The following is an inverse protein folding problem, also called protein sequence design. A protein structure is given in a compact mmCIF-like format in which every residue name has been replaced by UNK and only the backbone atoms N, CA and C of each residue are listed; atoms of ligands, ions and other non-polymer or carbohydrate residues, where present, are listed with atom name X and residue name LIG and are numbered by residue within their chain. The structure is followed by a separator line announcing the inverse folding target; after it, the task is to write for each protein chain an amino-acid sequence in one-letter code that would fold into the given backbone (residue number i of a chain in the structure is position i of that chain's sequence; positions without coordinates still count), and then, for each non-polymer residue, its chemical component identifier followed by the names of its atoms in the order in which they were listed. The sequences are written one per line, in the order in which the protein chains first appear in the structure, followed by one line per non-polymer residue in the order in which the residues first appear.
data_IF_236380820401
#
_entry.id   IF_236380820401
#
_cell.length_a   1.000
_cell.length_b   1.000
_cell.length_c   1.000
_cell.angle_alpha   90.00
_cell.angle_beta   90.00
_cell.angle_gamma   90.00
#
_symmetry.space_group_name_H-M   'P 1'
#
loop_
_entity.id
_entity.type
_entity.pdbx_description
1 polymer ?
#
# COMPACT_ATOMS: atom_id res chain seq x y z
N UNK A 1 64.79 -8.93 5.85
CA UNK A 1 66.03 -9.67 5.56
C UNK A 1 65.78 -11.38 5.88
N UNK A 2 65.74 -11.64 4.98
CA UNK A 2 66.27 -13.56 4.23
C UNK A 2 64.64 -13.96 4.59
N UNK A 3 64.38 -14.97 4.00
CA UNK A 3 65.00 -15.76 2.67
C UNK A 3 63.57 -16.12 1.52
N UNK A 4 64.07 -15.98 0.51
CA UNK A 4 63.57 -16.78 -0.49
C UNK A 4 63.57 -18.78 -0.20
N UNK A 5 63.01 -19.61 -0.51
CA UNK A 5 63.65 -20.58 -1.72
C UNK A 5 62.40 -21.21 -2.77
N UNK A 6 62.60 -20.96 -3.77
CA UNK A 6 61.95 -21.85 -5.06
C UNK A 6 62.14 -23.35 -4.89
N UNK A 7 60.42 -24.11 -5.05
CA UNK A 7 61.11 -25.16 -5.89
C UNK A 7 59.76 -26.38 -6.52
N UNK A 8 59.52 -25.74 -7.60
CA UNK A 8 58.58 -26.54 -8.41
C UNK A 8 59.11 -28.21 -8.61
N UNK A 9 57.60 -28.86 -8.95
CA UNK A 9 56.87 -29.63 -9.14
C UNK A 9 55.53 -30.46 -9.80
N UNK A 10 55.75 -30.93 -11.06
CA UNK A 10 54.76 -31.15 -12.00
C UNK A 10 54.21 -32.40 -11.27
N UNK A 11 53.45 -32.99 -11.21
CA UNK A 11 53.06 -34.00 -10.97
C UNK A 11 51.37 -34.17 -12.23
N UNK A 12 51.44 -34.61 -13.33
CA UNK A 12 50.48 -34.90 -13.98
C UNK A 12 49.95 -36.20 -13.55
N UNK A 13 48.70 -36.21 -13.08
CA UNK A 13 47.63 -37.22 -12.40
C UNK A 13 46.14 -37.02 -12.80
N UNK A 14 45.72 -38.12 -13.82
CA UNK A 14 44.28 -38.13 -13.95
C UNK A 14 43.75 -39.05 -12.69
N UNK A 15 42.95 -38.78 -12.56
CA UNK A 15 42.07 -39.74 -11.29
C UNK A 15 40.68 -38.46 -11.16
N UNK A 16 40.13 -39.53 -12.48
CA UNK A 16 38.58 -39.75 -11.96
C UNK A 16 37.83 -40.42 -10.58
N UNK A 17 37.50 -39.36 -9.98
CA UNK A 17 36.61 -39.62 -8.38
C UNK A 17 35.57 -38.58 -8.75
N UNK A 18 34.31 -39.41 -8.56
CA UNK A 18 33.26 -39.27 -7.96
C UNK A 18 33.16 -39.59 -6.73
N UNK A 19 32.71 -37.94 -5.50
CA UNK A 19 31.65 -37.93 -4.51
C UNK A 19 31.53 -36.59 -4.44
N UNK A 20 29.90 -36.71 -4.52
CA UNK A 20 28.99 -36.74 -3.24
C UNK A 20 28.38 -35.37 -2.93
N UNK A 21 27.49 -34.57 -3.33
CA UNK A 21 26.80 -34.04 -2.46
C UNK A 21 27.29 -33.03 -1.56
N UNK A 22 27.22 -31.50 -2.09
CA UNK A 22 27.15 -30.66 -1.24
C UNK A 22 25.31 -29.95 -1.50
N UNK A 23 24.77 -30.37 -0.35
CA UNK A 23 23.34 -29.67 -0.06
C UNK A 23 23.69 -28.57 -0.28
N UNK A 24 23.98 -27.89 -1.16
CA UNK A 24 22.88 -26.38 -1.56
C UNK A 24 21.89 -26.17 -1.16
N UNK A 25 21.08 -25.97 -0.19
CA UNK A 25 19.81 -25.56 -0.52
C UNK A 25 19.80 -24.50 -1.24
N UNK A 26 19.43 -24.38 -2.46
CA UNK A 26 18.94 -24.06 -3.51
C UNK A 26 18.35 -22.75 -3.29
N UNK A 27 18.20 -22.32 -2.10
CA UNK A 27 17.02 -21.20 -1.71
C UNK A 27 16.97 -20.56 -3.23
N UNK A 28 16.21 -20.77 -3.71
CA UNK A 28 15.46 -19.96 -5.03
C UNK A 28 15.00 -18.53 -4.89
N UNK A 29 16.37 -17.65 -4.82
CA UNK A 29 16.20 -16.12 -4.37
C UNK A 29 14.90 -15.83 -6.20
N UNK A 30 13.80 -15.73 -5.57
CA UNK A 30 12.93 -15.65 -6.63
C UNK A 30 13.38 -14.38 -7.22
N UNK A 31 13.64 -14.47 -8.75
CA UNK A 31 14.10 -12.89 -8.98
C UNK A 31 13.27 -11.66 -8.85
N UNK A 32 12.15 -11.84 -8.97
CA UNK A 32 10.83 -10.79 -8.12
C UNK A 32 11.24 -9.77 -7.13
N UNK A 33 11.76 -8.57 -7.67
CA UNK A 33 11.84 -7.74 -5.98
C UNK A 33 10.50 -7.40 -5.99
N UNK A 34 9.68 -8.16 -5.12
CA UNK A 34 8.60 -7.59 -4.68
C UNK A 34 8.57 -8.16 -2.81
N UNK A 35 7.23 -8.16 -2.57
CA UNK A 35 6.95 -8.21 -1.09
C UNK A 35 5.76 -8.92 -1.10
N UNK A 36 5.73 -10.32 -0.90
CA UNK A 36 5.11 -11.32 -0.92
C UNK A 36 3.52 -10.67 -0.14
N UNK A 37 1.93 -11.03 -1.02
CA UNK A 37 1.32 -10.47 -0.43
C UNK A 37 0.59 -10.89 1.17
N UNK A 38 1.59 -12.36 1.40
CA UNK A 38 1.47 -12.78 3.07
C UNK A 38 1.95 -12.50 3.31
N UNK A 39 3.24 -11.67 3.55
CA UNK A 39 3.89 -10.57 4.59
C UNK A 39 3.29 -9.30 4.91
N UNK A 40 3.09 -8.84 3.93
CA UNK A 40 1.87 -7.63 3.85
C UNK A 40 0.89 -7.74 4.74
N UNK A 41 0.18 -8.78 4.26
CA UNK A 41 -1.40 -9.21 5.25
C UNK A 41 -0.77 -9.61 6.78
N UNK A 42 0.28 -10.32 6.59
CA UNK A 42 0.54 -10.51 8.15
C UNK A 42 1.16 -9.74 8.99
N UNK A 43 1.89 -8.16 8.61
CA UNK A 43 1.85 -7.02 8.66
C UNK A 43 1.08 -6.26 9.13
N UNK A 44 -0.12 -6.13 8.56
CA UNK A 44 -1.30 -5.82 9.01
C UNK A 44 -1.69 -6.09 10.09
N UNK A 45 -2.01 -7.70 10.11
CA UNK A 45 -2.52 -8.07 10.76
C UNK A 45 -2.07 -7.70 12.46
N UNK A 46 -0.54 -8.04 12.43
CA UNK A 46 0.30 -7.86 13.40
C UNK A 46 0.15 -6.24 14.12
N UNK A 47 -0.14 -5.44 13.38
CA UNK A 47 0.58 -3.63 13.58
C UNK A 47 -0.88 -3.18 13.38
N UNK A 48 -1.87 -3.19 12.89
CA UNK A 48 -3.30 -2.39 12.87
C UNK A 48 -4.22 -3.31 14.05
N UNK A 49 -4.99 -2.23 14.36
CA UNK A 49 -6.21 -2.78 14.96
C UNK A 49 -7.40 -2.09 14.63
N UNK A 50 -8.62 -2.21 14.55
CA UNK A 50 -10.04 -1.94 14.44
C UNK A 50 -10.10 -0.65 15.44
N UNK A 51 -11.40 0.56 15.59
CA UNK A 51 -12.04 1.57 16.57
C UNK A 51 -11.38 0.90 17.43
N UNK A 52 -12.17 -0.42 18.14
CA UNK A 52 -12.08 -0.52 19.47
C UNK A 52 -11.18 -1.63 20.01
N UNK A 53 -9.89 -1.35 19.09
CA UNK A 53 -8.97 -2.09 20.08
C UNK A 53 -8.88 -3.98 19.40
N UNK A 54 -9.69 -4.17 18.51
CA UNK A 54 -9.94 -5.58 17.92
C UNK A 54 -8.37 -5.62 16.98
N UNK A 55 -7.73 -6.76 16.92
CA UNK A 55 -7.13 -7.65 15.62
C UNK A 55 -8.00 -7.90 14.68
N UNK A 56 -7.42 -7.42 13.56
CA UNK A 56 -8.25 -8.55 11.91
C UNK A 56 -8.64 -9.52 12.38
N UNK A 57 -9.52 -9.62 12.01
CA UNK A 57 -9.94 -11.22 11.72
C UNK A 57 -9.62 -12.09 10.40
N UNK A 58 -9.76 -11.02 9.43
CA UNK A 58 -8.78 -11.49 8.19
C UNK A 58 -7.98 -10.34 7.39
N UNK A 59 -6.97 -10.26 6.63
CA UNK A 59 -6.43 -9.41 5.60
C UNK A 59 -6.28 -9.97 3.82
N UNK A 60 -7.20 -9.34 3.52
CA UNK A 60 -7.03 -9.38 1.72
C UNK A 60 -6.34 -8.57 1.12
N UNK A 61 -4.87 -8.89 0.32
CA UNK A 61 -4.37 -8.43 -0.32
C UNK A 61 -4.52 -8.95 -2.00
N UNK A 62 -4.72 -7.84 -2.77
CA UNK A 62 -5.14 -8.76 -4.14
C UNK A 62 -3.85 -9.33 -5.01
N UNK A 63 -2.50 -8.43 -4.57
CA UNK A 63 -1.44 -8.93 -5.39
C UNK A 63 -0.05 -9.07 -4.22
N UNK A 64 1.26 -9.10 -4.73
CA UNK A 64 1.91 -8.99 -4.15
C UNK A 64 2.86 -7.30 -4.48
N UNK A 65 3.42 -6.67 -3.64
CA UNK A 65 3.64 -5.14 -3.35
C UNK A 65 5.01 -5.10 -3.96
N UNK A 66 5.17 -4.14 -5.24
CA UNK A 66 6.29 -3.75 -6.02
C UNK A 66 7.89 -3.67 -5.19
N UNK A 67 8.84 -3.63 -4.91
CA UNK A 67 9.40 -3.12 -4.12
C UNK A 67 10.27 -1.71 -4.74
N UNK A 68 9.34 -1.27 -4.93
CA UNK A 68 9.44 0.25 -5.54
C UNK A 68 9.07 1.67 -4.71
N UNK A 69 10.04 2.39 -4.37
CA UNK A 69 9.09 3.83 -4.07
C UNK A 69 7.96 4.14 -4.57
N UNK A 70 7.20 4.53 -3.96
CA UNK A 70 5.83 4.75 -4.21
C UNK A 70 5.06 4.23 -5.01
N UNK A 71 5.32 2.74 -4.81
CA UNK A 71 4.52 1.68 -5.51
C UNK A 71 3.35 1.27 -4.15
N UNK A 72 2.01 1.28 -4.66
CA UNK A 72 0.76 1.01 -3.99
C UNK A 72 0.16 -0.01 -3.97
N UNK A 73 -0.68 -1.06 -2.94
CA UNK A 73 -1.79 -1.53 -3.01
C UNK A 73 -2.32 -1.40 -2.02
N UNK A 74 -3.65 -1.94 -2.25
CA UNK A 74 -4.63 -1.59 -1.68
C UNK A 74 -5.21 -2.95 -1.17
N UNK A 75 -5.06 -3.19 0.27
CA UNK A 75 -5.55 -4.60 0.92
C UNK A 75 -6.87 -3.97 1.70
N UNK A 76 -7.62 -5.20 1.83
CA UNK A 76 -8.89 -5.02 2.55
C UNK A 76 -8.83 -5.67 4.38
N UNK A 77 -9.18 -5.31 5.11
CA UNK A 77 -8.87 -5.88 6.32
C UNK A 77 -10.72 -5.80 7.09
N UNK A 78 -10.79 -7.30 7.43
CA UNK A 78 -11.55 -7.29 8.23
C UNK A 78 -11.49 -7.55 10.07
N UNK A 79 -12.17 -6.34 10.87
CA UNK A 79 -12.58 -6.64 12.17
C UNK A 79 -13.62 -6.19 12.63
N UNK A 80 -14.31 -6.90 13.63
CA UNK A 80 -15.26 -6.34 14.42
C UNK A 80 -16.45 -6.38 13.35
N UNK A 81 -16.57 -7.18 12.51
CA UNK A 81 -17.67 -7.83 11.80
C UNK A 81 -17.66 -6.56 10.46
N UNK A 82 -16.64 -5.76 10.49
CA UNK A 82 -16.48 -4.01 9.90
C UNK A 82 -15.18 -4.78 8.37
N UNK A 83 -15.75 -3.90 7.34
CA UNK A 83 -14.01 -4.05 6.42
C UNK A 83 -13.73 -2.63 6.15
N UNK A 84 -12.17 -2.67 6.21
CA UNK A 84 -11.66 -1.60 5.74
C UNK A 84 -10.44 -1.84 4.89
N UNK A 85 -10.20 -0.19 4.28
CA UNK A 85 -9.29 -0.90 3.22
C UNK A 85 -7.83 0.11 4.03
N UNK A 86 -6.79 -0.81 3.61
CA UNK A 86 -5.53 -0.23 3.91
C UNK A 86 -4.89 0.03 2.54
N UNK A 87 -4.42 0.80 2.65
CA UNK A 87 -2.94 1.46 1.38
C UNK A 87 -2.25 1.48 2.08
N UNK A 88 -1.14 0.77 1.21
CA UNK A 88 0.25 0.23 1.26
C UNK A 88 0.89 1.13 0.67
N UNK A 89 2.19 1.60 1.21
CA UNK A 89 2.78 2.69 0.50
C UNK A 89 4.42 1.85 0.16
N UNK A 90 5.32 1.64 -0.49
CA UNK A 90 6.69 1.94 -0.26
C UNK A 90 7.10 3.30 -0.26
N UNK A 91 8.17 2.79 0.98
CA UNK A 91 8.24 4.35 1.16
C UNK A 91 10.47 4.26 1.00
N UNK A 92 10.70 3.52 0.83
CA UNK A 92 12.07 2.97 0.70
C UNK A 92 12.79 1.66 0.48
N UNK A 93 13.38 1.58 -0.20
CA UNK A 93 14.37 -0.01 -0.96
C UNK A 93 15.25 -0.05 -0.88
N UNK A 94 15.98 -0.82 -0.22
CA UNK A 94 17.77 -0.99 0.49
C UNK A 94 18.56 -1.96 0.01
N UNK A 95 18.92 -2.56 -0.51
CA UNK A 95 19.15 -3.66 -1.12
C UNK A 95 17.61 -5.10 -1.44
N UNK A 96 17.80 -5.86 -0.91
CA UNK A 96 16.61 -6.84 -0.09
C UNK A 96 15.40 -6.37 1.00
N UNK A 97 16.07 -4.88 1.86
CA UNK A 97 14.88 -4.15 2.86
C UNK A 97 14.41 -3.26 2.54
N UNK A 98 12.81 -3.66 2.42
CA UNK A 98 11.66 -2.59 1.80
C UNK A 98 10.92 -2.21 3.11
N UNK A 99 10.76 -1.02 2.93
CA UNK A 99 9.74 -0.34 4.22
C UNK A 99 8.84 -0.10 3.36
N UNK A 100 7.66 0.03 4.18
CA UNK A 100 6.12 0.83 3.29
C UNK A 100 5.68 1.32 4.83
N UNK A 101 4.52 2.06 4.14
CA UNK A 101 3.28 2.57 5.10
C UNK A 101 2.34 1.88 4.70
N UNK A 102 1.88 1.34 5.77
CA UNK A 102 0.11 1.14 6.45
C UNK A 102 -1.05 2.04 6.35
N UNK A 103 -1.71 2.71 5.95
CA UNK A 103 -2.94 4.04 6.45
C UNK A 103 -4.10 3.55 6.08
N UNK A 104 -5.17 3.70 7.27
CA UNK A 104 -6.48 3.20 6.55
C UNK A 104 -7.01 4.08 5.31
N UNK A 105 -8.22 4.07 4.66
CA UNK A 105 -8.58 4.94 3.63
C UNK A 105 -9.68 4.90 3.73
N UNK A 106 -10.55 5.68 2.68
CA UNK A 106 -12.16 5.77 2.82
C UNK A 106 -12.17 5.54 1.17
N UNK A 107 -12.36 4.27 0.52
CA UNK A 107 -13.04 4.50 -1.07
C UNK A 107 -13.28 5.82 -1.65
N UNK A 108 -12.78 5.81 -2.62
CA UNK A 108 -12.70 6.97 -3.58
C UNK A 108 -14.12 7.24 -3.94
N UNK A 109 -14.94 6.49 -4.50
CA UNK A 109 -16.24 5.70 -4.65
C UNK A 109 -17.02 6.17 -3.64
N UNK A 110 -17.09 5.38 -2.12
CA UNK A 110 -17.53 6.03 -1.31
C UNK A 110 -17.47 7.70 -0.90
N UNK A 111 -16.48 8.09 -0.94
CA UNK A 111 -16.35 9.68 -0.74
C UNK A 111 -17.21 10.88 -1.99
N UNK A 112 -16.99 10.14 -3.16
CA UNK A 112 -17.60 10.61 -3.79
C UNK A 112 -19.15 10.32 -3.91
N UNK A 113 -19.88 9.07 -3.49
CA UNK A 113 -21.23 8.81 -3.38
C UNK A 113 -21.71 9.73 -2.17
N UNK A 114 -20.82 9.72 -1.06
CA UNK A 114 -21.20 10.70 0.26
C UNK A 114 -21.64 12.48 -0.61
N UNK A 115 -20.40 12.85 -1.00
CA UNK A 115 -20.46 14.18 -1.29
C UNK A 115 -21.74 14.67 -2.73
N UNK A 116 -22.02 13.05 -3.39
CA UNK A 116 -23.14 13.64 -4.36
C UNK A 116 -24.25 13.80 -3.60
N UNK A 117 -24.23 12.77 -2.33
CA UNK A 117 -26.13 12.75 -1.43
C UNK A 117 -26.29 13.81 -0.59
N UNK A 118 -25.06 14.51 -0.19
CA UNK A 118 -24.84 15.83 0.41
C UNK A 118 -24.89 16.68 -0.01
N UNK A 119 -24.93 16.86 -1.24
CA UNK A 119 -24.97 17.75 -2.19
C UNK A 119 -26.50 18.10 -3.20
N UNK A 120 -27.00 16.97 -3.33
CA UNK A 120 -28.12 16.79 -3.86
C UNK A 120 -29.28 18.13 -3.09
N UNK A 121 -29.69 17.91 -1.72
CA UNK A 121 -30.52 19.23 -1.20
C UNK A 121 -29.61 20.42 -1.19
N UNK A 122 -28.45 20.88 -1.50
CA UNK A 122 -28.22 22.00 -1.65
C UNK A 122 -28.31 22.61 -3.32
N UNK A 123 -27.92 21.84 -4.21
CA UNK A 123 -28.46 21.64 -5.71
C UNK A 123 -29.76 21.90 -6.15
N UNK A 124 -30.87 21.66 -5.32
CA UNK A 124 -31.99 21.23 -5.50
C UNK A 124 -32.42 19.93 -6.76
N UNK A 125 -30.90 19.35 -6.85
CA UNK A 125 -30.72 18.54 -7.80
C UNK A 125 -30.14 17.36 -7.57
N UNK A 126 -29.82 16.23 -8.02
CA UNK A 126 -28.21 15.48 -7.97
C UNK A 126 -27.43 15.55 -9.21
N UNK A 127 -26.00 16.23 -8.85
CA UNK A 127 -25.22 16.60 -9.63
C UNK A 127 -25.21 15.00 -10.43
N UNK A 128 -24.59 15.57 -12.14
CA UNK A 128 -24.26 14.69 -12.78
C UNK A 128 -23.14 13.84 -12.13
N UNK A 129 -21.94 13.99 -11.85
CA UNK A 129 -21.38 13.26 -11.64
C UNK A 129 -20.54 13.70 -10.48
N UNK A 130 -20.12 12.76 -9.20
CA UNK A 130 -18.28 12.84 -8.74
C UNK A 130 -17.60 12.33 -8.79
N UNK A 131 -16.62 12.68 -9.15
CA UNK A 131 -15.46 11.40 -9.21
C UNK A 131 -14.47 12.32 -7.84
N UNK A 132 -13.32 11.16 -7.25
CA UNK A 132 -12.34 11.31 -6.72
C UNK A 132 -10.95 10.33 -6.90
N UNK A 133 -10.18 11.01 -7.44
CA UNK A 133 -8.90 10.34 -8.26
C UNK A 133 -8.06 9.51 -7.25
N UNK A 134 -8.27 9.46 -6.56
CA UNK A 134 -8.20 8.44 -5.04
C UNK A 134 -8.78 8.30 -3.86
N UNK A 135 -8.81 7.34 -3.41
CA UNK A 135 -8.93 7.15 -1.74
C UNK A 135 -8.14 8.19 -0.80
N UNK A 136 -9.55 8.59 -0.08
CA UNK A 136 -8.92 9.10 1.27
C UNK A 136 -8.54 8.64 1.78
N UNK A 137 -7.25 8.99 2.24
CA UNK A 137 -5.92 8.94 4.01
C UNK A 137 -6.93 9.08 4.47
N UNK A 138 -6.86 7.82 5.59
CA UNK A 138 -7.37 8.52 6.99
C UNK A 138 -6.22 8.99 7.46
N UNK A 139 -5.39 10.10 7.83
CA UNK A 139 -4.55 10.49 8.73
C UNK A 139 -5.27 12.03 8.74
N UNK A 140 -5.09 12.66 10.25
CA UNK A 140 -5.75 14.29 10.18
C UNK A 140 -5.28 15.03 9.22
N UNK A 141 -5.93 16.11 8.63
CA UNK A 141 -5.25 17.16 7.78
C UNK A 141 -5.19 16.50 6.29
N UNK A 142 -5.62 15.27 6.06
CA UNK A 142 -5.08 14.50 4.73
C UNK A 142 -6.39 15.38 3.76
N UNK A 143 -5.91 15.85 2.62
CA UNK A 143 -6.87 16.50 1.50
C UNK A 143 -6.89 15.44 0.56
N UNK A 144 -8.12 15.83 0.00
CA UNK A 144 -8.44 14.73 -1.49
C UNK A 144 -9.13 15.60 -2.13
N UNK A 145 -9.05 16.56 -3.56
CA UNK A 145 -9.29 17.14 -4.52
C UNK A 145 -10.25 16.48 -5.36
N UNK A 146 -11.94 16.09 -5.27
CA UNK A 146 -12.87 15.47 -5.89
C UNK A 146 -12.66 16.60 -6.72
N UNK A 147 -13.47 16.10 -7.99
CA UNK A 147 -14.32 16.99 -9.11
C UNK A 147 -15.82 16.81 -8.92
N UNK A 148 -16.78 17.81 -9.32
CA UNK A 148 -17.90 17.81 -9.38
C UNK A 148 -18.21 18.25 -10.83
N UNK A 149 -19.21 17.21 -11.02
CA UNK A 149 -19.79 17.66 -12.13
C UNK A 149 -21.27 18.22 -12.16
N UNK A 150 -21.94 19.74 -12.59
CA UNK A 150 -23.20 19.45 -12.63
C UNK A 150 -23.67 20.99 -13.14
N UNK A 151 -24.75 20.60 -13.92
CA UNK A 151 -25.49 21.68 -15.18
C UNK A 151 -24.37 21.80 -16.00
N UNK A 152 -23.46 20.96 -16.31
CA UNK A 152 -22.57 21.45 -17.57
C UNK A 152 -21.09 21.71 -16.88
N UNK A 153 -20.72 22.15 -15.80
CA UNK A 153 -19.69 22.65 -15.40
C UNK A 153 -18.97 22.16 -14.26
N UNK A 154 -17.56 22.13 -14.17
CA UNK A 154 -17.19 21.41 -13.31
C UNK A 154 -16.55 22.51 -12.34
N UNK A 155 -16.68 22.10 -11.14
CA UNK A 155 -16.23 22.11 -9.84
C UNK A 155 -15.22 21.11 -8.87
N UNK A 156 -13.88 21.76 -8.48
CA UNK A 156 -12.96 21.14 -7.61
C UNK A 156 -13.99 21.18 -6.11
N UNK A 157 -14.03 20.06 -5.47
CA UNK A 157 -14.09 19.51 -4.21
C UNK A 157 -13.13 19.45 -3.35
N UNK A 158 -12.79 19.64 -2.50
CA UNK A 158 -11.58 20.12 -1.68
C UNK A 158 -11.97 18.69 -0.14
N UNK A 159 -12.23 18.01 0.15
CA UNK A 159 -12.14 16.62 0.79
C UNK A 159 -10.79 16.88 1.82
N UNK A 160 -11.31 17.45 3.51
CA UNK A 160 -9.69 17.15 4.59
C UNK A 160 -10.56 16.27 5.71
N UNK A 161 -9.50 15.41 5.90
CA UNK A 161 -10.03 14.71 7.11
C UNK A 161 -9.92 15.60 8.07
N UNK A 162 -10.67 15.78 9.47
CA UNK A 162 -10.86 16.50 10.52
C UNK A 162 -10.41 15.69 11.91
N UNK A 163 -10.40 14.09 11.57
CA UNK A 163 -9.61 13.61 12.36
C UNK A 163 -10.07 11.53 12.36
N UNK A 164 -9.64 10.79 13.17
CA UNK A 164 -9.63 9.49 13.04
C UNK A 164 -9.84 9.12 14.30
N UNK A 165 -10.97 8.64 14.49
CA UNK A 165 -11.83 8.57 16.04
C UNK A 165 -11.85 7.17 16.23
N UNK A 166 -11.21 6.23 16.23
CA UNK A 166 -11.30 4.48 16.55
C UNK A 166 -11.34 4.47 15.18
N UNK A 167 -10.12 4.04 14.05
CA UNK A 167 -10.36 3.81 12.64
C UNK A 167 -11.56 4.52 12.03
N UNK A 168 -12.61 5.31 11.86
CA UNK A 168 -13.56 6.28 11.60
C UNK A 168 -13.00 7.39 11.32
N UNK A 169 -13.23 7.68 9.59
CA UNK A 169 -12.24 8.52 9.42
C UNK A 169 -13.22 9.49 9.06
N UNK A 170 -13.06 10.63 10.20
CA UNK A 170 -14.28 12.19 9.80
C UNK A 170 -13.65 13.10 8.62
N UNK A 171 -14.38 13.61 8.05
CA UNK A 171 -13.88 14.10 7.17
C UNK A 171 -15.04 15.13 6.71
N UNK A 172 -14.71 16.63 6.14
CA UNK A 172 -15.22 17.61 5.75
C UNK A 172 -15.22 18.16 4.30
N UNK A 173 -16.03 18.59 3.32
CA UNK A 173 -15.75 18.96 2.28
C UNK A 173 -16.24 20.68 1.68
N UNK A 174 -15.45 21.14 0.97
CA UNK A 174 -15.94 22.22 0.21
C UNK A 174 -15.89 22.35 -1.02
N UNK A 175 -16.96 22.97 -1.70
CA UNK A 175 -16.74 23.07 -3.08
C UNK A 175 -16.66 24.50 -3.49
N UNK A 176 -15.09 24.58 -4.38
CA UNK A 176 -14.84 25.99 -5.23
C UNK A 176 -15.92 26.26 -5.56
N UNK A 177 -15.66 28.33 -5.61
CA UNK A 177 -16.51 29.33 -5.78
C UNK A 177 -16.53 29.00 -7.47
N UNK A 178 -15.84 28.98 -7.92
CA UNK A 178 -15.32 29.16 -9.40
C UNK A 178 -15.31 27.76 -10.21
N UNK A 179 -15.71 27.42 -11.51
CA UNK A 179 -15.71 25.80 -12.46
C UNK A 179 -14.07 26.14 -12.37
N UNK A 180 -14.01 25.17 -12.80
CA UNK A 180 -12.24 24.44 -13.05
C UNK A 180 -11.84 24.74 -14.90
#
# INVERSE_FOLDING_TARGET
MAQSIVRTLLVSGAAAGLMAGVAACSCSVSSSHTVSKSDVAGQITSKMTDPAGNKPESVNCPSDLDAKVGAQLNCEMKAGGQTYNVNVTVTSVNGSDVKFDMVETVDKNQVAKTISEKLTPQLGSKPDSVTCPDNLKGVEGATLRCQLTTSGKNYGVNVTVTGVDGGTVNYRFEVEDQPS
#
